data_IF_995372854004
#
_entry.id   IF_995372854004
#
_cell.length_a   1.000
_cell.length_b   1.000
_cell.length_c   1.000
_cell.angle_alpha   90.00
_cell.angle_beta   90.00
_cell.angle_gamma   90.00
#
_symmetry.space_group_name_H-M   'P 1'
#
loop_
_entity.id
_entity.type
_entity.pdbx_description
1 polymer ?
#
# COMPACT_ATOMS: atom_id res chain seq x y z
N UNK A 1 27.38 -1.97 -3.54
CA UNK A 1 26.21 -2.79 -3.21
C UNK A 1 26.22 -4.06 -4.63
N UNK A 2 26.07 -5.25 -3.90
CA UNK A 2 25.97 -6.53 -5.16
C UNK A 2 25.70 -6.28 -6.05
N UNK A 3 25.73 -6.42 -7.73
CA UNK A 3 24.91 -6.83 -8.28
C UNK A 3 23.90 -8.04 -8.66
N UNK A 4 23.96 -8.87 -7.42
CA UNK A 4 23.27 -10.07 -6.97
C UNK A 4 21.87 -9.80 -6.39
N UNK A 5 21.77 -8.44 -6.02
CA UNK A 5 20.75 -8.01 -5.24
C UNK A 5 19.72 -6.81 -6.24
N UNK A 6 20.62 -6.90 -7.72
CA UNK A 6 19.64 -6.00 -8.85
C UNK A 6 18.03 -6.76 -8.84
N UNK A 7 17.83 -8.03 -9.26
CA UNK A 7 16.47 -8.66 -9.48
C UNK A 7 15.98 -8.64 -7.96
N UNK A 8 16.15 -8.21 -6.84
CA UNK A 8 14.75 -8.03 -5.50
C UNK A 8 15.19 -6.53 -5.52
N UNK A 9 15.66 -5.62 -6.45
CA UNK A 9 15.73 -3.97 -6.16
C UNK A 9 14.07 -3.59 -7.26
N UNK A 10 14.66 -4.29 -8.39
CA UNK A 10 13.18 -4.63 -9.61
C UNK A 10 12.52 -5.28 -9.57
N UNK A 11 12.53 -5.84 -8.55
CA UNK A 11 11.06 -6.67 -8.11
C UNK A 11 10.25 -5.67 -7.24
N UNK A 12 10.79 -5.36 -6.52
CA UNK A 12 10.33 -3.85 -5.47
C UNK A 12 9.73 -2.96 -5.86
N UNK A 13 10.47 -2.27 -7.39
CA UNK A 13 9.63 -1.43 -8.22
C UNK A 13 8.92 -1.70 -8.48
N UNK A 14 8.46 -3.08 -9.09
CA UNK A 14 7.56 -3.81 -9.93
C UNK A 14 6.19 -3.95 -9.44
N UNK A 15 6.44 -4.08 -8.11
CA UNK A 15 5.33 -4.41 -7.22
C UNK A 15 5.11 -3.03 -6.48
N UNK A 16 5.91 -2.28 -5.98
CA UNK A 16 5.57 -1.00 -5.56
C UNK A 16 5.18 0.15 -6.32
N UNK A 17 4.90 -0.12 -7.63
CA UNK A 17 5.40 1.01 -8.14
C UNK A 17 3.77 1.44 -8.33
N UNK A 18 2.65 0.30 -8.62
CA UNK A 18 1.97 0.63 -8.84
C UNK A 18 0.85 1.51 -7.21
N UNK A 19 1.42 0.77 -5.94
CA UNK A 19 1.18 1.44 -4.81
C UNK A 19 1.61 2.78 -4.64
N UNK A 20 2.61 3.21 -5.29
CA UNK A 20 3.10 4.85 -5.54
C UNK A 20 2.16 5.56 -6.29
N UNK A 21 1.57 5.50 -7.48
CA UNK A 21 0.42 5.74 -8.10
C UNK A 21 -0.81 5.72 -7.49
N UNK A 22 -1.32 5.13 -6.55
CA UNK A 22 -2.28 5.31 -5.83
C UNK A 22 -2.49 6.31 -5.04
N UNK A 23 -1.32 6.47 -4.76
CA UNK A 23 -1.15 8.19 -3.64
C UNK A 23 -0.86 8.89 -3.67
N UNK A 24 -0.88 8.83 -5.37
CA UNK A 24 -1.06 10.29 -6.19
C UNK A 24 -3.17 10.86 -6.62
N UNK A 25 -3.39 9.66 -6.50
CA UNK A 25 -5.05 9.79 -6.24
C UNK A 25 -5.95 10.33 -5.23
N UNK A 26 -6.07 11.35 -5.23
CA UNK A 26 -7.26 12.31 -4.84
C UNK A 26 -8.13 11.14 -3.73
N UNK A 27 -8.28 11.18 -2.49
CA UNK A 27 -9.06 10.15 -1.98
C UNK A 27 -10.19 11.44 -0.86
N UNK A 28 -11.25 10.57 -1.96
CA UNK A 28 -12.59 11.77 -1.61
C UNK A 28 -13.02 10.85 0.27
N UNK A 29 -12.88 11.60 1.18
CA UNK A 29 -13.51 11.11 2.67
C UNK A 29 -14.64 11.06 2.41
N UNK A 30 -15.25 9.51 2.96
CA UNK A 30 -16.91 8.83 2.70
C UNK A 30 -17.76 9.82 3.62
N UNK A 31 -18.61 10.25 2.89
CA UNK A 31 -20.06 10.75 3.22
C UNK A 31 -20.03 10.25 4.67
N UNK A 32 -19.75 10.62 6.00
CA UNK A 32 -19.86 10.51 7.43
C UNK A 32 -19.09 10.36 8.06
N UNK A 33 -18.02 10.86 7.65
CA UNK A 33 -17.29 11.71 8.82
C UNK A 33 -17.57 13.08 9.40
N UNK A 34 -18.82 13.60 8.56
CA UNK A 34 -19.13 15.40 9.01
C UNK A 34 -20.59 14.64 9.26
N UNK A 35 -20.80 13.58 9.72
CA UNK A 35 -22.97 13.55 10.44
C UNK A 35 -22.67 15.10 11.44
N UNK A 36 -23.15 15.93 11.21
CA UNK A 36 -23.62 17.11 12.45
C UNK A 36 -22.70 17.92 12.90
N UNK A 37 -21.27 17.76 12.71
CA UNK A 37 -20.04 19.02 13.18
C UNK A 37 -20.30 20.22 12.11
N UNK A 38 -20.37 21.68 12.98
CA UNK A 38 -20.78 22.81 12.13
C UNK A 38 -19.35 23.13 11.20
N UNK A 39 -19.62 23.44 10.27
CA UNK A 39 -18.14 23.59 8.83
C UNK A 39 -17.18 24.61 10.19
N UNK A 40 -16.13 23.35 10.27
CA UNK A 40 -15.02 24.90 11.03
C UNK A 40 -14.61 25.40 10.11
N UNK A 41 -14.80 26.65 10.33
CA UNK A 41 -14.23 27.82 9.17
C UNK A 41 -12.82 27.87 9.12
N UNK A 42 -12.12 27.27 8.02
CA UNK A 42 -10.24 27.31 7.83
C UNK A 42 -9.53 25.74 8.04
N UNK A 43 -9.30 25.78 6.98
CA UNK A 43 -7.97 24.99 6.97
C UNK A 43 -8.02 24.33 5.64
N UNK A 44 -7.33 24.87 4.14
CA UNK A 44 -6.43 24.56 3.45
C UNK A 44 -6.99 22.95 2.43
N UNK A 45 -7.65 23.05 1.33
CA UNK A 45 -6.73 22.42 -0.02
C UNK A 45 -6.01 21.05 0.86
N UNK A 46 -6.18 19.78 0.80
CA UNK A 46 -4.67 18.68 1.18
C UNK A 46 -3.95 19.21 0.51
N UNK A 47 -2.28 19.14 0.69
CA UNK A 47 -1.69 19.65 -0.33
C UNK A 47 -1.13 18.55 -1.09
N UNK A 48 -1.00 19.32 -2.27
CA UNK A 48 -0.28 18.10 -3.32
C UNK A 48 1.11 17.84 -2.23
N UNK A 49 1.38 16.40 -2.24
CA UNK A 49 2.20 16.25 -1.96
C UNK A 49 4.02 15.90 -3.13
N UNK A 50 3.94 17.13 -2.98
CA UNK A 50 5.31 17.40 -4.03
C UNK A 50 5.76 16.52 -4.61
N UNK A 51 6.54 16.24 -3.46
CA UNK A 51 7.36 14.71 -2.74
C UNK A 51 7.47 13.56 -3.46
N UNK A 52 6.41 13.44 -3.67
CA UNK A 52 5.47 11.69 -4.51
C UNK A 52 5.79 11.83 -5.26
N UNK A 53 4.96 13.16 -6.32
CA UNK A 53 5.05 13.11 -7.29
C UNK A 53 6.43 13.43 -8.03
N UNK A 54 7.18 14.65 -7.30
CA UNK A 54 9.10 14.40 -7.86
C UNK A 54 9.44 12.84 -7.56
N UNK A 55 9.65 12.25 -6.92
CA UNK A 55 10.02 10.88 -6.36
C UNK A 55 9.31 9.73 -7.72
N UNK A 56 7.91 10.04 -7.99
CA UNK A 56 7.82 9.08 -9.16
C UNK A 56 8.24 9.41 -10.53
N UNK A 57 8.29 10.78 -10.87
CA UNK A 57 9.31 11.15 -12.17
C UNK A 57 10.47 11.00 -12.05
N UNK A 58 10.83 11.17 -11.15
CA UNK A 58 12.59 10.59 -10.96
C UNK A 58 13.01 8.79 -11.45
N UNK A 59 12.41 8.36 -10.78
CA UNK A 59 12.30 6.36 -10.98
C UNK A 59 11.62 6.48 -12.41
N UNK A 60 10.29 7.28 -12.86
CA UNK A 60 10.40 6.60 -14.17
C UNK A 60 11.42 7.40 -15.10
N UNK A 61 12.49 8.45 -15.02
CA UNK A 61 13.39 8.82 -15.57
C UNK A 61 14.59 7.37 -15.71
N UNK A 62 15.02 7.57 -13.92
CA UNK A 62 16.00 6.53 -14.09
C UNK A 62 15.40 5.11 -14.77
N UNK A 63 14.95 4.32 -14.48
CA UNK A 63 14.20 3.14 -14.86
C UNK A 63 14.50 3.04 -16.50
N UNK A 64 13.61 4.29 -16.84
CA UNK A 64 13.35 4.70 -18.73
C UNK A 64 14.52 5.08 -19.48
N UNK A 65 15.94 5.29 -18.50
CA UNK A 65 17.29 5.62 -18.74
C UNK A 65 17.87 4.14 -19.09
N UNK A 66 17.71 3.54 -18.23
CA UNK A 66 18.25 1.75 -17.93
C UNK A 66 17.65 0.72 -19.13
N UNK A 67 16.60 1.08 -19.12
CA UNK A 67 15.70 0.45 -20.42
C UNK A 67 16.58 0.71 -21.89
N UNK A 68 16.65 2.11 -21.67
CA UNK A 68 17.14 2.64 -23.29
C UNK A 68 18.41 1.59 -23.28
N UNK A 69 19.08 2.43 -22.03
CA UNK A 69 20.89 1.71 -22.22
C UNK A 69 20.45 0.08 -22.54
N UNK A 70 19.85 -0.69 -21.94
CA UNK A 70 19.62 -2.15 -22.38
C UNK A 70 19.61 -2.15 -23.70
N UNK A 71 18.72 -1.58 -24.28
CA UNK A 71 18.84 -1.84 -25.61
C UNK A 71 19.46 -1.35 -26.74
N UNK A 72 20.28 -0.39 -26.36
CA UNK A 72 21.21 0.53 -27.03
C UNK A 72 22.38 -0.91 -26.99
N UNK A 73 22.56 -1.76 -25.84
CA UNK A 73 23.62 -2.62 -25.87
C UNK A 73 23.51 -3.82 -26.48
N UNK A 74 21.90 -3.97 -26.36
CA UNK A 74 21.68 -5.42 -26.49
C UNK A 74 20.65 -5.53 -28.04
N UNK A 75 20.84 -4.70 -29.06
CA UNK A 75 19.78 -4.89 -29.96
C UNK A 75 19.26 -5.61 -30.42
N UNK A 76 19.06 -6.77 -30.41
CA UNK A 76 18.12 -8.11 -30.44
C UNK A 76 16.84 -8.34 -29.01
N UNK A 77 17.07 -7.45 -28.38
CA UNK A 77 16.30 -7.55 -26.86
C UNK A 77 15.17 -7.12 -26.99
N UNK A 78 14.87 -6.49 -28.56
CA UNK A 78 12.89 -5.91 -28.84
C UNK A 78 13.22 -4.01 -27.69
N UNK A 79 11.89 -3.66 -28.23
CA UNK A 79 11.59 -2.50 -27.71
C UNK A 79 11.58 -2.36 -26.22
N UNK A 80 11.67 -1.43 -25.40
CA UNK A 80 10.94 -1.87 -24.59
C UNK A 80 9.71 -1.32 -24.25
N UNK A 81 8.76 -1.00 -23.30
CA UNK A 81 7.69 -1.01 -22.69
C UNK A 81 7.06 0.01 -23.47
N UNK A 82 6.23 0.56 -24.02
CA UNK A 82 6.03 1.97 -24.38
C UNK A 82 5.38 2.72 -23.33
N UNK A 83 5.01 1.76 -21.89
CA UNK A 83 4.32 2.53 -21.18
C UNK A 83 5.76 3.00 -20.47
N UNK A 84 5.00 4.50 -19.69
CA UNK A 84 6.25 4.81 -18.48
C UNK A 84 5.98 4.19 -17.19
N UNK A 85 4.77 3.16 -17.04
CA UNK A 85 5.15 3.32 -15.47
C UNK A 85 6.17 2.57 -14.94
N UNK A 86 6.38 2.55 -13.57
CA UNK A 86 7.46 2.11 -13.20
C UNK A 86 7.22 0.62 -13.06
N UNK A 87 6.05 0.31 -12.71
CA UNK A 87 5.71 -1.42 -12.54
C UNK A 87 6.76 -1.92 -13.71
N UNK A 88 5.68 -1.96 -15.42
CA UNK A 88 5.87 -2.23 -16.38
C UNK A 88 7.02 -2.04 -16.87
N UNK A 89 8.33 -1.22 -16.75
CA UNK A 89 9.33 -1.04 -16.89
C UNK A 89 10.75 -1.79 -16.07
N UNK A 90 10.49 -1.79 -14.96
CA UNK A 90 10.85 -2.77 -13.77
C UNK A 90 10.82 -4.03 -14.12
N UNK A 91 9.91 -4.50 -14.78
CA UNK A 91 9.43 -6.13 -14.43
C UNK A 91 9.90 -6.16 -15.81
N UNK A 92 9.75 -5.63 -17.28
CA UNK A 92 10.83 -5.71 -18.20
C UNK A 92 12.11 -5.53 -18.00
N UNK A 93 12.88 -4.99 -17.45
CA UNK A 93 14.06 -4.90 -16.81
C UNK A 93 14.85 -6.23 -15.86
N UNK A 94 13.60 -6.73 -14.98
CA UNK A 94 13.59 -7.95 -14.48
C UNK A 94 14.15 -9.09 -15.05
N UNK A 95 13.12 -9.23 -16.22
CA UNK A 95 13.14 -10.41 -17.63
C UNK A 95 14.14 -10.32 -18.13
N UNK A 96 15.09 -9.40 -18.39
CA UNK A 96 16.20 -9.28 -18.68
C UNK A 96 17.41 -9.40 -17.93
N UNK A 97 17.56 -9.96 -17.01
CA UNK A 97 18.76 -9.97 -15.58
C UNK A 97 20.25 -10.42 -15.82
N UNK A 98 19.81 -11.94 -17.17
CA UNK A 98 21.01 -11.96 -17.29
C UNK A 98 22.02 -11.57 -18.45
N UNK A 99 20.84 -10.43 -19.28
CA UNK A 99 21.79 -9.66 -20.15
C UNK A 99 22.37 -8.57 -19.27
N UNK A 100 21.58 -8.25 -18.79
CA UNK A 100 22.20 -6.76 -17.68
C UNK A 100 23.47 -7.02 -16.49
N UNK A 101 23.45 -8.62 -16.32
CA UNK A 101 24.67 -8.78 -15.76
C UNK A 101 26.15 -9.12 -16.40
N UNK A 102 25.76 -9.13 -17.52
CA UNK A 102 26.72 -9.14 -19.06
C UNK A 102 27.24 -7.52 -18.90
N UNK A 103 26.52 -6.59 -18.65
CA UNK A 103 26.81 -5.35 -18.65
C UNK A 103 28.09 -4.59 -18.32
N UNK A 104 28.83 -3.69 -18.78
CA UNK A 104 30.31 -3.02 -17.91
C UNK A 104 29.81 -2.00 -16.96
N UNK A 105 27.97 -1.33 -17.22
CA UNK A 105 27.41 -0.70 -16.32
C UNK A 105 26.38 -1.27 -15.14
N UNK A 106 26.52 -2.32 -15.07
CA UNK A 106 25.59 -3.14 -14.21
C UNK A 106 25.43 -2.87 -12.89
N UNK A 107 26.58 -2.33 -12.65
CA UNK A 107 26.89 -1.97 -11.24
C UNK A 107 26.41 -0.96 -10.84
N UNK A 108 26.44 0.30 -11.53
CA UNK A 108 25.90 1.45 -11.37
C UNK A 108 24.60 1.50 -11.53
N UNK A 109 24.19 0.51 -12.32
CA UNK A 109 22.61 0.57 -12.52
C UNK A 109 22.10 -0.44 -11.08
N UNK A 110 22.74 -1.12 -11.11
CA UNK A 110 22.22 -1.76 -9.14
C UNK A 110 22.03 -0.94 -8.12
N UNK A 111 23.36 -0.15 -8.48
CA UNK A 111 23.25 1.12 -6.50
C UNK A 111 22.15 2.27 -7.33
N UNK A 112 22.09 2.34 -8.55
CA UNK A 112 21.01 3.68 -8.90
C UNK A 112 19.67 2.98 -8.10
N UNK A 113 19.13 1.80 -9.12
CA UNK A 113 18.59 1.10 -8.58
C UNK A 113 17.79 1.05 -7.45
N UNK A 114 18.30 0.44 -6.49
CA UNK A 114 18.43 0.04 -4.99
C UNK A 114 18.20 1.04 -4.55
N UNK A 115 18.87 2.50 -4.67
CA UNK A 115 18.32 3.84 -4.10
C UNK A 115 17.54 3.48 -4.32
N UNK A 116 16.27 3.80 -5.51
CA UNK A 116 15.19 4.65 -6.27
C UNK A 116 14.50 3.71 -5.02
N UNK A 117 14.46 2.19 -5.26
CA UNK A 117 13.62 1.57 -4.79
C UNK A 117 13.61 1.39 -3.14
N UNK A 118 14.69 1.52 -2.77
CA UNK A 118 13.99 1.83 -0.72
C UNK A 118 13.34 3.10 -0.76
N UNK A 119 13.28 4.27 -1.60
CA UNK A 119 12.34 5.67 -1.61
C UNK A 119 11.34 4.90 -1.69
N UNK A 120 11.05 4.58 -2.91
CA UNK A 120 9.83 4.13 -2.80
C UNK A 120 8.96 3.43 -2.13
N UNK A 121 9.54 2.50 -1.45
CA UNK A 121 9.23 1.25 -0.43
C UNK A 121 9.03 2.08 0.51
N UNK A 122 9.89 3.04 1.14
CA UNK A 122 9.93 3.78 2.22
C UNK A 122 8.75 4.58 2.16
N UNK A 123 8.33 5.39 0.82
CA UNK A 123 6.85 5.94 0.56
C UNK A 123 5.49 5.15 0.50
N UNK A 124 5.68 4.61 -0.29
CA UNK A 124 4.17 2.82 0.36
C UNK A 124 4.08 2.16 1.31
N UNK A 125 4.99 2.01 1.78
CA UNK A 125 5.44 1.14 3.11
C UNK A 125 5.93 1.91 4.12
N UNK A 126 6.06 2.55 4.77
CA UNK A 126 6.99 3.74 5.68
C UNK A 126 7.01 2.32 6.61
N UNK A 127 8.59 2.46 7.05
CA UNK A 127 8.73 1.67 8.33
C UNK A 127 7.90 2.24 9.84
N UNK A 128 7.59 1.26 10.32
CA UNK A 128 6.80 1.36 11.82
C UNK A 128 7.50 1.97 12.68
N UNK A 129 7.13 3.73 12.87
CA UNK A 129 7.71 4.28 13.74
C UNK A 129 8.06 4.08 14.95
N UNK A 130 8.74 4.30 15.49
CA UNK A 130 9.34 3.65 17.16
C UNK A 130 7.94 3.93 18.22
N UNK A 131 6.72 4.80 17.46
CA UNK A 131 5.37 5.06 18.77
C UNK A 131 4.52 4.37 18.10
N UNK A 132 4.38 3.59 16.72
CA UNK A 132 3.47 3.19 15.77
C UNK A 132 2.48 2.09 17.03
N UNK A 133 1.80 2.40 17.35
CA UNK A 133 1.12 1.33 18.33
C UNK A 133 1.15 -0.36 17.62
N UNK A 134 1.39 -1.29 18.55
CA UNK A 134 1.54 -2.43 18.65
C UNK A 134 0.15 -3.06 18.30
N UNK A 135 -0.71 -3.93 16.96
CA UNK A 135 -2.09 -4.74 17.14
C UNK A 135 -2.22 -4.96 18.59
N UNK A 136 -3.09 -4.81 19.22
CA UNK A 136 -3.58 -5.97 20.30
C UNK A 136 -4.20 -7.40 19.96
N UNK A 137 -3.87 -8.29 20.40
CA UNK A 137 -4.71 -9.45 20.13
C UNK A 137 -6.01 -9.45 20.49
N UNK A 138 -6.23 -9.03 21.79
CA UNK A 138 -7.84 -9.22 22.35
C UNK A 138 -7.75 -7.90 22.66
N UNK A 139 -8.93 -7.27 22.83
CA UNK A 139 -9.31 -6.17 23.47
C UNK A 139 -11.07 -5.90 23.60
N UNK A 140 -11.48 -5.26 24.26
CA UNK A 140 -13.12 -4.17 24.52
C UNK A 140 -13.28 -4.31 23.16
N UNK A 141 -14.18 -4.35 23.06
CA UNK A 141 -15.31 -3.35 21.45
C UNK A 141 -14.59 -1.86 21.25
N UNK A 142 -14.46 -1.27 22.11
CA UNK A 142 -13.73 -0.12 21.94
C UNK A 142 -12.37 0.14 22.17
N UNK A 143 -11.44 -0.62 22.28
CA UNK A 143 -9.94 -0.85 21.83
C UNK A 143 -9.84 -1.05 20.05
N UNK A 144 -10.96 -2.66 19.99
CA UNK A 144 -10.86 -3.08 18.78
C UNK A 144 -11.35 -2.30 17.92
N UNK A 145 -12.68 -1.54 18.01
CA UNK A 145 -13.00 -0.31 16.93
C UNK A 145 -11.71 0.41 16.70
N UNK A 146 -10.96 0.95 17.46
CA UNK A 146 -9.90 2.38 17.27
C UNK A 146 -8.96 1.05 16.76
N UNK A 147 -9.17 0.05 17.12
CA UNK A 147 -7.97 -0.64 16.15
C UNK A 147 -8.09 -1.09 14.63
N UNK A 148 -9.76 -1.27 14.02
CA UNK A 148 -9.86 -1.64 13.13
C UNK A 148 -9.77 -0.31 12.32
N UNK A 149 -10.11 1.14 12.98
CA UNK A 149 -10.06 2.20 12.16
C UNK A 149 -8.62 2.69 11.74
N UNK A 150 -7.64 2.10 12.63
CA UNK A 150 -6.15 2.63 12.71
C UNK A 150 -5.83 1.18 11.45
N UNK A 151 -6.63 0.34 10.68
CA UNK A 151 -5.96 -0.40 9.81
C UNK A 151 -7.01 -0.35 8.66
N UNK A 152 -7.92 0.49 8.67
CA UNK A 152 -8.51 1.05 7.89
C UNK A 152 -10.00 0.29 7.65
N UNK A 153 -10.50 -0.83 8.48
CA UNK A 153 -11.35 -1.50 7.98
C UNK A 153 -12.58 -0.83 8.77
N UNK A 154 -13.88 -0.77 8.36
CA UNK A 154 -14.92 0.06 8.15
C UNK A 154 -16.05 -0.82 9.26
N UNK A 155 -15.44 -0.89 10.89
CA UNK A 155 -16.71 -1.48 11.58
C UNK A 155 -16.56 -0.69 13.00
N UNK A 156 -17.64 -0.32 13.50
CA UNK A 156 -18.24 0.71 14.41
C UNK A 156 -18.65 -0.40 15.85
N UNK A 157 -18.25 0.04 16.67
CA UNK A 157 -18.49 -0.50 17.93
C UNK A 157 -20.01 -0.77 18.31
N UNK A 158 -20.95 -0.62 17.23
CA UNK A 158 -22.53 -0.54 17.33
C UNK A 158 -22.63 -2.24 16.57
N UNK A 159 -21.37 -2.67 15.55
CA UNK A 159 -21.74 -3.50 14.42
C UNK A 159 -20.68 -4.68 15.08
N UNK A 160 -20.01 -4.13 15.90
CA UNK A 160 -19.22 -5.10 16.91
C UNK A 160 -20.08 -6.04 17.86
N UNK A 161 -20.45 -4.84 18.78
CA UNK A 161 -21.68 -5.35 19.63
C UNK A 161 -22.85 -6.43 19.11
N UNK A 162 -23.30 -5.89 17.64
CA UNK A 162 -24.45 -6.70 17.07
C UNK A 162 -23.96 -8.01 16.91
N UNK A 163 -22.50 -8.28 16.00
CA UNK A 163 -22.07 -9.78 15.85
C UNK A 163 -21.92 -10.62 17.16
N UNK A 164 -21.31 -9.76 18.13
CA UNK A 164 -21.17 -10.77 19.40
C UNK A 164 -22.58 -11.22 19.88
N UNK A 165 -23.55 -10.38 19.80
CA UNK A 165 -24.92 -10.44 20.20
C UNK A 165 -25.78 -11.85 19.27
N UNK A 166 -25.27 -11.27 18.09
CA UNK A 166 -25.62 -12.43 16.95
C UNK A 166 -25.20 -13.65 16.84
N UNK A 167 -23.79 -13.86 17.71
CA UNK A 167 -23.04 -15.17 17.99
C UNK A 167 -21.94 -15.21 16.87
N UNK A 168 -21.64 -14.33 15.66
CA UNK A 168 -20.92 -14.11 14.36
C UNK A 168 -19.12 -13.71 15.06
N UNK A 169 -19.14 -13.08 16.31
CA UNK A 169 -18.12 -13.03 16.71
C UNK A 169 -18.12 -13.38 18.33
N UNK A 170 -17.12 -14.45 18.21
CA UNK A 170 -16.80 -14.77 19.72
C UNK A 170 -16.28 -14.04 20.54
N UNK A 171 -16.23 -13.99 21.86
CA UNK A 171 -16.19 -12.87 22.74
C UNK A 171 -15.74 -14.46 23.67
N UNK A 172 -14.41 -13.50 24.81
CA UNK A 172 -14.50 -14.03 26.45
C UNK A 172 -14.88 -13.28 27.34
N UNK A 173 -15.54 -13.13 28.43
CA UNK A 173 -15.08 -12.77 29.59
C UNK A 173 -13.81 -12.75 30.71
N UNK A 174 -13.70 -11.41 30.95
CA UNK A 174 -13.09 -11.10 31.97
C UNK A 174 -13.46 -11.18 33.36
N UNK A 175 -12.60 -11.12 33.94
CA UNK A 175 -12.99 -11.22 35.88
C UNK A 175 -13.64 -9.97 36.16
N UNK A 176 -13.31 -9.32 35.60
CA UNK A 176 -14.13 -8.07 36.11
C UNK A 176 -15.32 -7.83 35.25
N UNK A 177 -15.73 -8.67 34.45
CA UNK A 177 -16.89 -8.73 33.71
C UNK A 177 -17.01 -7.69 32.33
N UNK A 178 -16.25 -7.13 31.44
CA UNK A 178 -15.76 -7.14 30.17
C UNK A 178 -15.50 -8.21 29.51
N UNK A 179 -16.21 -7.89 28.06
CA UNK A 179 -16.16 -8.84 26.99
C UNK A 179 -15.43 -8.23 26.02
N UNK A 180 -14.39 -9.51 25.86
CA UNK A 180 -13.09 -9.12 24.86
C UNK A 180 -13.22 -9.63 24.22
N UNK A 181 -12.78 -9.39 23.12
CA UNK A 181 -12.92 -10.19 21.35
C UNK A 181 -11.50 -10.30 20.58
N UNK A 182 -10.77 -11.08 20.18
CA UNK A 182 -9.60 -10.63 19.20
C UNK A 182 -9.98 -9.94 18.20
N UNK A 183 -9.09 -9.21 18.01
CA UNK A 183 -8.65 -8.15 16.60
C UNK A 183 -9.06 -9.20 15.44
N UNK A 184 -8.25 -10.62 15.23
CA UNK A 184 -8.05 -11.20 13.89
C UNK A 184 -9.35 -11.19 13.42
N UNK A 185 -10.16 -12.18 14.31
CA UNK A 185 -11.58 -12.46 14.17
C UNK A 185 -12.67 -10.97 13.90
N UNK A 186 -12.45 -10.10 14.65
CA UNK A 186 -13.01 -8.65 14.24
C UNK A 186 -12.55 -7.95 12.44
N UNK A 187 -11.49 -8.50 12.26
CA UNK A 187 -10.62 -7.92 11.06
C UNK A 187 -11.45 -8.96 10.17
N UNK A 188 -11.51 -10.33 10.11
CA UNK A 188 -11.89 -11.43 9.34
C UNK A 188 -13.12 -11.40 8.78
N UNK A 189 -14.33 -10.75 9.91
CA UNK A 189 -15.62 -10.79 9.58
C UNK A 189 -15.58 -9.53 9.30
N UNK A 190 -15.17 -8.55 9.16
CA UNK A 190 -15.50 -7.04 8.64
C UNK A 190 -14.88 -7.06 7.46
N UNK A 191 -14.00 -7.95 7.11
CA UNK A 191 -13.54 -8.05 5.67
C UNK A 191 -14.52 -8.97 4.92
N UNK A 192 -14.71 -10.25 5.71
CA UNK A 192 -15.80 -11.02 4.69
C UNK A 192 -17.18 -10.13 4.60
N UNK A 193 -17.87 -9.98 5.20
CA UNK A 193 -18.99 -8.80 5.17
C UNK A 193 -18.99 -7.62 4.29
N UNK A 194 -17.39 -7.21 3.86
CA UNK A 194 -17.36 -6.17 3.38
C UNK A 194 -17.75 -6.61 1.39
N UNK A 195 -17.09 -8.17 1.78
CA UNK A 195 -17.12 -8.86 0.28
C UNK A 195 -18.84 -9.37 0.00
N UNK A 196 -19.58 -9.49 0.79
CA UNK A 196 -20.92 -9.93 0.97
C UNK A 196 -21.45 -8.64 0.35
N UNK A 197 -21.35 -7.17 0.48
CA UNK A 197 -21.78 -6.25 -0.57
C UNK A 197 -21.81 -6.16 -1.70
N UNK A 198 -21.97 -7.55 -2.31
CA UNK A 198 -22.08 -7.12 -4.01
C UNK A 198 -22.60 -5.78 -4.15
N UNK A 199 -22.87 -5.40 -5.71
CA UNK A 199 -23.71 -4.41 -6.09
C UNK A 199 -25.03 -4.13 -5.92
N UNK A 200 -26.02 -3.18 -5.71
CA UNK A 200 -27.12 -2.96 -5.47
C UNK A 200 -27.93 -3.82 -6.04
N UNK A 201 -28.15 -4.71 -5.87
CA UNK A 201 -29.82 -5.13 -6.24
C UNK A 201 -30.35 -4.09 -7.30
N UNK A 202 -30.78 -4.01 -8.39
CA UNK A 202 -31.43 -3.26 -9.38
C UNK A 202 -32.93 -3.39 -8.97
N UNK A 203 -33.48 -2.16 -7.95
CA UNK A 203 -35.17 -2.45 -8.07
C UNK A 203 -35.57 -1.73 -9.32
N UNK A 204 -36.33 -3.02 -10.16
CA UNK A 204 -36.98 -2.18 -10.71
C UNK A 204 -36.32 -2.34 -12.71
#
# INVERSE_FOLDING_TARGET
>A
MSIDDLGRHLYWLETDGDLLDDLLIPRQPTSGENAGRPPQRGKSKPPVVLGVVDLKAEVEEVIGYWCGQLVASVPDLGPPPSSRRIAARAGWLRGHTTELFAMPWAEMMADEVASRARLVRDVVSPPARANDPEPIEEGTTREIESWLRLLGVPASRASLRRWIDAGDLEYRMLDDGRRVVRLADAVALAKRRRFSGGPPSVVS
#
